data_IF_267671171686
#
_entry.id   IF_267671171686
#
_cell.length_a   1.000
_cell.length_b   1.000
_cell.length_c   1.000
_cell.angle_alpha   90.00
_cell.angle_beta   90.00
_cell.angle_gamma   90.00
#
_symmetry.space_group_name_H-M   'P 1'
#
loop_
_entity.id
_entity.type
_entity.pdbx_description
1 polymer ?
#
# COMPACT_ATOMS: atom_id res chain seq x y z
N UNK A 1 20.74 8.58 5.15
CA UNK A 1 20.36 7.24 4.83
C UNK A 1 21.79 7.69 4.12
N UNK A 2 22.98 6.61 3.98
CA UNK A 2 23.38 6.21 2.52
C UNK A 2 23.02 5.18 1.59
N UNK A 3 23.22 4.95 0.58
CA UNK A 3 22.44 4.25 -0.34
C UNK A 3 22.88 2.53 -0.23
N UNK A 4 22.93 2.08 0.25
CA UNK A 4 22.84 0.64 1.25
C UNK A 4 21.63 0.95 1.44
N UNK A 5 21.49 1.51 2.72
CA UNK A 5 20.44 1.82 3.44
C UNK A 5 19.19 1.86 2.60
N UNK A 6 19.35 3.29 1.70
CA UNK A 6 17.91 3.45 1.04
C UNK A 6 17.67 2.39 0.70
N UNK A 7 18.62 1.61 -0.15
CA UNK A 7 18.54 0.52 -1.04
C UNK A 7 17.31 -0.93 -0.21
N UNK A 8 17.72 -0.70 1.16
CA UNK A 8 16.88 -2.16 1.77
C UNK A 8 15.83 -1.39 2.41
N UNK A 9 15.74 0.09 2.70
CA UNK A 9 14.44 0.66 2.90
C UNK A 9 13.56 0.45 1.63
N UNK A 10 13.91 0.64 0.55
CA UNK A 10 13.05 0.69 -0.70
C UNK A 10 12.28 -0.41 -1.08
N UNK A 11 13.12 -1.87 -0.70
CA UNK A 11 12.73 -3.37 -0.93
C UNK A 11 11.84 -3.58 0.15
N UNK A 12 11.96 -2.89 1.29
CA UNK A 12 11.47 -3.40 2.39
C UNK A 12 9.77 -2.56 2.30
N UNK A 13 9.93 -1.01 1.37
CA UNK A 13 8.67 -0.55 1.57
C UNK A 13 7.94 -1.40 0.02
N UNK A 14 8.71 -1.80 -0.58
CA UNK A 14 7.89 -2.80 -1.99
C UNK A 14 7.31 -3.97 -1.27
N UNK A 15 7.79 -4.59 -0.51
CA UNK A 15 7.32 -5.94 0.15
C UNK A 15 5.87 -5.54 0.98
N UNK A 16 5.96 -4.43 1.48
CA UNK A 16 4.99 -3.96 2.83
C UNK A 16 3.99 -3.22 1.65
N UNK A 17 3.65 -2.91 0.79
CA UNK A 17 3.37 -2.00 -0.42
C UNK A 17 2.46 -3.45 -1.40
N UNK A 18 3.05 -4.11 -1.64
CA UNK A 18 2.42 -5.28 -2.49
C UNK A 18 1.79 -6.54 -1.12
N UNK A 19 2.17 -6.71 -0.03
CA UNK A 19 1.15 -7.05 0.99
C UNK A 19 -0.40 -6.33 1.53
N UNK A 20 -0.08 -4.86 1.40
CA UNK A 20 -1.12 -4.12 1.51
C UNK A 20 -2.26 -4.07 0.20
N UNK A 21 -1.17 -4.74 -1.07
CA UNK A 21 -2.21 -4.26 -2.08
C UNK A 21 -2.91 -5.90 -2.36
N UNK A 22 -2.22 -7.05 -2.13
CA UNK A 22 -3.10 -8.37 -2.12
C UNK A 22 -4.44 -8.22 -0.92
N UNK A 23 -4.23 -7.84 0.33
CA UNK A 23 -4.70 -7.29 1.69
C UNK A 23 -5.95 -6.74 0.51
N UNK A 24 -6.11 -4.95 0.26
CA UNK A 24 -6.43 -4.84 -0.64
C UNK A 24 -8.02 -5.51 -1.80
N UNK A 25 -6.93 -5.99 -2.48
CA UNK A 25 -7.89 -6.89 -3.19
C UNK A 25 -8.84 -7.95 -2.72
N UNK A 26 -8.40 -8.38 -1.70
CA UNK A 26 -9.38 -9.49 -0.66
C UNK A 26 -10.55 -9.39 0.07
N UNK A 27 -9.97 -8.06 0.65
CA UNK A 27 -11.05 -6.98 1.15
C UNK A 27 -12.19 -6.70 0.41
N UNK A 28 -11.76 -5.78 -1.14
CA UNK A 28 -12.74 -5.87 -2.10
C UNK A 28 -13.47 -7.16 -2.40
N UNK A 29 -12.83 -7.95 -3.10
CA UNK A 29 -13.26 -9.56 -2.86
C UNK A 29 -14.70 -9.73 -2.20
N UNK A 30 -14.09 -9.70 -0.87
CA UNK A 30 -15.41 -9.91 0.27
C UNK A 30 -16.33 -8.93 0.13
N UNK A 31 -16.13 -7.76 0.14
CA UNK A 31 -16.94 -6.62 -0.20
C UNK A 31 -17.74 -6.96 -1.19
N UNK A 32 -17.49 -7.16 -2.72
CA UNK A 32 -18.26 -7.51 -3.47
C UNK A 32 -19.28 -8.62 -2.91
N UNK A 33 -18.52 -9.34 -2.62
CA UNK A 33 -19.63 -10.95 -1.98
C UNK A 33 -20.68 -10.54 -0.89
N UNK A 34 -20.20 -9.26 0.01
CA UNK A 34 -21.20 -9.03 0.05
C UNK A 34 -22.12 -8.06 0.01
N UNK A 35 -22.41 -7.67 -1.65
CA UNK A 35 -23.11 -6.58 -2.02
C UNK A 35 -22.99 -5.44 -1.53
N UNK A 36 -21.80 -4.95 -0.77
CA UNK A 36 -20.94 -3.79 -0.56
C UNK A 36 -22.14 -3.02 0.13
N UNK A 37 -22.53 -4.06 1.41
CA UNK A 37 -22.94 -4.19 2.54
C UNK A 37 -22.24 -4.21 4.11
N UNK A 38 -21.17 -4.50 3.88
CA UNK A 38 -20.12 -4.61 5.10
C UNK A 38 -19.67 -3.05 5.36
N UNK A 39 -20.28 -2.32 6.24
CA UNK A 39 -19.41 -1.05 6.79
C UNK A 39 -18.36 -1.61 7.44
N UNK A 40 -17.82 -2.39 8.18
CA UNK A 40 -16.34 -2.43 8.47
C UNK A 40 -15.85 -3.10 7.60
N UNK A 41 -15.90 -3.85 6.53
CA UNK A 41 -15.41 -4.27 5.20
C UNK A 41 -14.68 -2.77 4.37
N UNK A 42 -15.56 -1.49 4.56
CA UNK A 42 -15.29 -0.28 3.88
C UNK A 42 -14.26 0.27 4.31
N UNK A 43 -14.58 0.12 6.14
CA UNK A 43 -13.28 0.49 7.06
C UNK A 43 -12.40 0.23 7.14
N UNK A 44 -12.09 -0.81 6.85
CA UNK A 44 -10.81 -1.60 6.99
C UNK A 44 -10.11 -1.37 5.51
N UNK A 45 -10.88 -1.56 4.15
CA UNK A 45 -10.55 -1.17 3.17
C UNK A 45 -9.79 0.27 3.35
N UNK A 46 -10.46 1.34 3.94
CA UNK A 46 -10.07 2.53 3.79
C UNK A 46 -8.64 3.00 4.23
N UNK A 47 -8.70 2.01 5.17
CA UNK A 47 -7.38 2.18 6.37
C UNK A 47 -6.08 1.47 5.70
N UNK A 48 -6.24 0.47 4.64
CA UNK A 48 -5.43 -0.21 4.06
C UNK A 48 -5.25 0.48 2.47
N UNK A 49 -5.89 1.39 2.07
CA UNK A 49 -5.63 2.16 1.11
C UNK A 49 -4.62 3.45 1.46
N UNK A 50 -5.31 3.53 2.68
CA UNK A 50 -4.33 4.98 3.38
C UNK A 50 -2.82 4.71 3.41
N UNK A 51 -2.83 3.13 3.51
CA UNK A 51 -1.50 2.81 4.42
C UNK A 51 -0.62 2.64 3.09
N UNK A 52 -1.52 2.17 2.46
CA UNK A 52 -0.50 1.84 0.63
C UNK A 52 -0.25 3.27 0.15
N UNK A 53 -1.12 4.68 -0.08
CA UNK A 53 -0.84 5.39 -0.12
C UNK A 53 0.55 6.03 0.38
N UNK A 54 0.64 5.64 1.58
CA UNK A 54 1.70 6.46 2.49
C UNK A 54 3.02 6.00 2.06
N UNK A 55 2.69 4.34 1.74
CA UNK A 55 4.16 3.72 1.50
C UNK A 55 4.63 4.33 0.09
N UNK A 56 3.58 4.22 -0.78
CA UNK A 56 3.73 5.01 -2.21
C UNK A 56 4.43 6.44 -2.50
N UNK A 57 3.79 7.44 -1.20
CA UNK A 57 4.80 8.52 -1.22
C UNK A 57 5.83 7.97 -0.78
N UNK A 58 6.43 7.36 0.15
CA UNK A 58 7.63 7.37 0.86
C UNK A 58 8.82 7.04 -0.29
N UNK A 59 8.30 5.30 -1.04
CA UNK A 59 8.97 5.26 -2.50
C UNK A 59 9.17 6.17 -3.25
N UNK A 60 8.33 7.50 -3.45
CA UNK A 60 8.68 8.27 -4.58
C UNK A 60 9.31 9.33 -4.09
N UNK A 61 9.75 9.57 -2.46
CA UNK A 61 10.46 10.20 -1.92
C UNK A 61 11.65 9.49 -0.88
N UNK A 62 12.18 8.39 -1.72
CA UNK A 62 13.24 7.84 -2.03
C UNK A 62 13.94 7.85 -3.54
N UNK A 63 13.05 7.70 -4.69
CA UNK A 63 13.48 7.56 -6.05
C UNK A 63 14.16 9.67 -5.75
N UNK A 64 14.99 9.82 -5.68
CA UNK A 64 15.63 11.00 -5.96
C UNK A 64 15.40 12.05 -7.69
N UNK A 65 15.17 10.82 -8.13
CA UNK A 65 15.02 11.16 -10.10
C UNK A 65 13.58 11.25 -10.32
N UNK A 66 12.30 11.61 -9.63
CA UNK A 66 11.57 12.00 -9.70
C UNK A 66 10.62 11.21 -10.33
N UNK A 67 9.56 10.98 -9.90
CA UNK A 67 8.38 10.49 -9.70
C UNK A 67 8.18 9.01 -11.08
N UNK A 68 7.80 7.62 -10.64
CA UNK A 68 7.28 6.60 -11.34
C UNK A 68 5.94 6.87 -11.51
N UNK A 69 5.43 7.72 -10.69
CA UNK A 69 4.00 7.87 -10.52
C UNK A 69 3.78 9.39 -11.02
#
# INVERSE_FOLDING_TARGET
MNDDEKGKRFLELIDDQNNFQWEIVAKLTSLISSDWNSEQLKNELKTLVENHSKITKELNSLDDKGSIL
#
